data_IF_125169098317
#
_entry.id   IF_125169098317
#
_cell.length_a   1.000
_cell.length_b   1.000
_cell.length_c   1.000
_cell.angle_alpha   90.00
_cell.angle_beta   90.00
_cell.angle_gamma   90.00
#
_symmetry.space_group_name_H-M   'P 1'
#
loop_
_entity.id
_entity.type
_entity.pdbx_description
1 polymer ?
#
# COMPACT_ATOMS: atom_id res chain seq x y z
N UNK A 1 77.36 -54.70 10.18
CA UNK A 1 76.34 -54.51 11.09
C UNK A 1 75.09 -53.81 11.35
N UNK A 2 74.27 -54.72 12.46
CA UNK A 2 72.84 -54.91 12.62
C UNK A 2 71.51 -53.96 11.76
N UNK A 3 70.99 -54.70 10.99
CA UNK A 3 69.57 -54.42 10.82
C UNK A 3 68.94 -54.44 11.43
N UNK A 4 67.66 -53.92 11.65
CA UNK A 4 66.55 -53.56 11.82
C UNK A 4 65.19 -53.43 11.29
N UNK A 5 64.56 -54.72 11.30
CA UNK A 5 62.91 -54.73 10.89
C UNK A 5 61.85 -54.02 11.43
N UNK A 6 61.34 -53.12 10.49
CA UNK A 6 60.00 -52.43 11.41
C UNK A 6 58.92 -53.24 10.97
N UNK A 7 57.84 -53.67 11.52
CA UNK A 7 56.50 -53.85 11.17
C UNK A 7 55.60 -53.47 11.10
N UNK A 8 55.35 -52.99 10.02
CA UNK A 8 54.21 -51.90 9.57
C UNK A 8 52.40 -53.15 9.68
N UNK A 9 52.00 -52.31 10.46
CA UNK A 9 50.82 -52.94 10.85
C UNK A 9 49.44 -51.99 10.52
N UNK A 10 48.91 -52.67 9.63
CA UNK A 10 47.59 -51.85 9.35
C UNK A 10 46.69 -52.28 9.65
N UNK A 11 46.27 -50.70 9.72
CA UNK A 11 44.83 -50.65 10.71
C UNK A 11 43.59 -49.98 9.99
N UNK A 12 43.06 -50.58 9.82
CA UNK A 12 41.74 -50.64 9.28
C UNK A 12 40.72 -50.01 9.94
N UNK A 13 40.48 -48.58 9.47
CA UNK A 13 39.18 -47.95 9.89
C UNK A 13 38.01 -47.92 9.29
N UNK A 14 37.19 -49.16 9.71
CA UNK A 14 36.08 -49.22 9.28
C UNK A 14 35.14 -47.86 10.00
N UNK A 15 34.89 -47.13 8.84
CA UNK A 15 34.00 -45.78 8.76
C UNK A 15 32.57 -45.96 9.06
N UNK A 16 32.10 -45.93 10.25
CA UNK A 16 30.78 -46.38 10.04
C UNK A 16 29.98 -45.09 9.55
N UNK A 17 29.39 -45.10 8.81
CA UNK A 17 28.56 -43.60 8.07
C UNK A 17 26.88 -44.05 9.13
N UNK A 18 26.92 -43.12 10.31
CA UNK A 18 25.95 -43.36 10.42
C UNK A 18 24.90 -42.34 9.44
N UNK A 19 23.90 -43.01 8.69
CA UNK A 19 22.60 -42.24 8.54
C UNK A 19 21.68 -41.66 9.80
N UNK A 20 22.19 -40.29 9.67
CA UNK A 20 20.85 -40.11 10.62
C UNK A 20 19.65 -39.32 9.97
N UNK A 21 18.70 -40.20 9.36
CA UNK A 21 17.20 -39.97 9.29
C UNK A 21 16.50 -39.41 10.44
N UNK A 22 16.53 -38.24 10.04
CA UNK A 22 15.91 -37.04 10.36
C UNK A 22 14.66 -37.24 10.03
N UNK A 23 13.63 -37.99 10.65
CA UNK A 23 12.39 -38.05 10.69
C UNK A 23 11.77 -36.81 10.87
N UNK A 24 11.32 -36.25 9.91
CA UNK A 24 10.37 -35.15 9.74
C UNK A 24 8.86 -35.30 10.62
N UNK A 25 8.51 -35.73 11.54
CA UNK A 25 6.98 -35.63 12.14
C UNK A 25 6.34 -34.50 12.24
N UNK A 26 6.97 -33.34 12.62
CA UNK A 26 6.66 -32.26 13.09
C UNK A 26 6.16 -31.20 11.87
N UNK A 27 6.47 -31.15 11.01
CA UNK A 27 6.23 -30.58 9.76
C UNK A 27 4.71 -30.96 9.03
N UNK A 28 4.66 -32.27 8.86
CA UNK A 28 3.32 -33.25 8.48
C UNK A 28 2.02 -32.78 9.60
N UNK A 29 2.39 -32.85 11.40
CA UNK A 29 1.69 -32.85 12.10
C UNK A 29 1.26 -30.93 11.86
N UNK A 30 1.80 -30.37 11.63
CA UNK A 30 1.61 -28.87 11.57
C UNK A 30 0.84 -28.60 10.83
N UNK A 31 1.06 -28.35 9.22
CA UNK A 31 0.92 -28.89 8.02
C UNK A 31 -1.24 -29.16 8.04
N UNK A 32 -1.26 -30.69 8.94
CA UNK A 32 -2.50 -31.10 9.00
C UNK A 32 -3.19 -30.47 9.89
N UNK A 33 -2.95 -29.82 10.95
CA UNK A 33 -3.39 -28.84 12.16
C UNK A 33 -4.53 -27.86 11.50
N UNK A 34 -3.50 -27.18 10.66
CA UNK A 34 -4.01 -26.07 9.54
C UNK A 34 -4.80 -26.19 8.97
N UNK A 35 -4.62 -27.12 8.17
CA UNK A 35 -5.60 -27.70 6.83
C UNK A 35 -7.14 -28.13 7.68
N UNK A 36 -7.04 -28.53 8.71
CA UNK A 36 -8.11 -28.58 9.25
C UNK A 36 -9.13 -27.64 10.10
N UNK A 37 -8.02 -26.69 10.93
CA UNK A 37 -8.35 -25.66 11.00
C UNK A 37 -9.13 -24.17 10.09
N UNK A 38 -8.56 -24.84 8.96
CA UNK A 38 -9.04 -23.81 7.75
C UNK A 38 -10.38 -24.51 7.51
N UNK A 39 -10.62 -26.16 7.14
CA UNK A 39 -11.88 -26.22 6.88
C UNK A 39 -12.68 -26.13 7.98
N UNK A 40 -12.27 -25.97 9.16
CA UNK A 40 -13.30 -26.00 9.70
C UNK A 40 -14.09 -24.51 10.03
N UNK A 41 -13.11 -23.58 9.44
CA UNK A 41 -13.21 -21.77 9.01
C UNK A 41 -14.40 -21.73 8.11
N UNK A 42 -13.49 -22.42 7.13
CA UNK A 42 -14.85 -22.44 6.02
C UNK A 42 -16.03 -22.95 6.66
N UNK A 43 -16.50 -23.85 7.32
CA UNK A 43 -17.56 -24.71 7.75
C UNK A 43 -18.35 -23.38 8.48
N UNK A 44 -17.86 -22.96 9.50
CA UNK A 44 -18.17 -21.90 10.00
C UNK A 44 -19.09 -20.69 9.13
N UNK A 45 -17.72 -20.46 8.48
CA UNK A 45 -18.43 -19.09 7.67
C UNK A 45 -19.36 -19.58 6.36
N UNK A 46 -19.68 -20.85 6.46
CA UNK A 46 -20.81 -20.94 5.64
C UNK A 46 -21.87 -21.39 6.04
N UNK A 47 -21.78 -22.06 7.27
CA UNK A 47 -22.97 -21.16 8.13
C UNK A 47 -23.67 -19.94 8.44
N UNK A 48 -22.25 -19.18 8.76
CA UNK A 48 -23.24 -17.72 8.61
C UNK A 48 -23.69 -17.34 7.51
N UNK A 49 -23.14 -17.71 6.36
CA UNK A 49 -23.77 -17.61 4.98
C UNK A 49 -23.78 -16.37 4.19
N UNK A 50 -23.27 -15.14 4.64
CA UNK A 50 -23.29 -14.14 4.33
C UNK A 50 -21.52 -13.40 5.00
N UNK A 51 -21.26 -12.64 3.54
CA UNK A 51 -20.40 -11.68 4.04
C UNK A 51 -20.40 -10.08 3.59
N UNK A 52 -20.21 -8.68 4.48
CA UNK A 52 -20.16 -7.88 3.83
C UNK A 52 -19.26 -6.64 3.50
N UNK A 53 -18.42 -6.49 2.58
CA UNK A 53 -17.58 -5.69 2.44
C UNK A 53 -17.82 -4.23 2.62
N UNK A 54 -16.91 -3.36 3.26
CA UNK A 54 -17.37 -1.68 2.88
C UNK A 54 -16.29 -1.21 2.15
N UNK A 55 -15.88 -1.09 1.14
CA UNK A 55 -14.49 -0.76 0.30
C UNK A 55 -14.74 0.20 -0.64
N UNK A 56 -13.28 0.71 -0.95
CA UNK A 56 -13.02 2.13 -1.67
C UNK A 56 -11.93 1.71 -2.78
N UNK A 57 -11.44 2.51 -3.81
CA UNK A 57 -10.32 2.26 -4.05
C UNK A 57 -10.25 1.35 -5.49
N UNK A 58 -10.99 0.16 -5.52
CA UNK A 58 -10.92 -1.17 -6.29
C UNK A 58 -12.37 -1.45 -6.68
N UNK A 59 -12.32 -2.18 -8.17
CA UNK A 59 -13.62 -2.63 -8.69
C UNK A 59 -13.73 -3.78 -7.91
N UNK A 60 -14.22 -4.04 -6.68
CA UNK A 60 -14.35 -4.86 -5.88
C UNK A 60 -15.68 -6.49 -6.48
N UNK A 61 -16.35 -5.98 -7.27
CA UNK A 61 -17.46 -6.81 -7.83
C UNK A 61 -16.50 -7.68 -9.10
N UNK A 62 -15.28 -7.20 -9.87
CA UNK A 62 -14.46 -7.70 -10.58
C UNK A 62 -13.87 -9.15 -9.61
N UNK A 63 -13.11 -8.67 -8.81
CA UNK A 63 -12.08 -9.10 -7.86
C UNK A 63 -13.00 -10.00 -7.27
N UNK A 64 -13.54 -10.22 -6.60
CA UNK A 64 -14.77 -11.24 -6.13
C UNK A 64 -14.81 -12.25 -6.99
N UNK A 65 -14.99 -12.30 -8.02
CA UNK A 65 -15.75 -13.44 -9.17
C UNK A 65 -15.24 -14.78 -8.65
N UNK A 66 -13.67 -14.56 -8.77
CA UNK A 66 -13.13 -15.98 -8.09
C UNK A 66 -13.54 -16.36 -6.53
N UNK A 67 -13.46 -15.39 -5.72
CA UNK A 67 -14.44 -15.80 -4.37
C UNK A 67 -15.06 -16.39 -4.52
N UNK A 68 -16.65 -15.96 -4.92
CA UNK A 68 -17.93 -16.57 -5.08
C UNK A 68 -18.00 -17.55 -5.89
N UNK A 69 -16.70 -18.22 -6.89
CA UNK A 69 -16.79 -19.20 -7.13
C UNK A 69 -16.39 -20.07 -6.57
N UNK A 70 -15.64 -19.79 -5.57
CA UNK A 70 -14.74 -20.45 -4.55
C UNK A 70 -15.76 -20.93 -3.49
N UNK A 71 -16.39 -20.24 -2.69
CA UNK A 71 -17.38 -20.03 -1.79
C UNK A 71 -18.70 -19.69 -2.25
N UNK A 72 -19.25 -20.69 -2.59
CA UNK A 72 -20.68 -19.98 -3.23
C UNK A 72 -21.40 -20.12 -2.36
N UNK A 73 -21.26 -20.55 -0.82
CA UNK A 73 -22.56 -20.75 -0.57
C UNK A 73 -23.01 -19.53 0.63
N UNK A 74 -21.55 -18.26 0.52
CA UNK A 74 -21.14 -17.22 1.23
C UNK A 74 -21.76 -16.25 0.34
N UNK A 75 -22.94 -15.55 0.43
CA UNK A 75 -23.69 -14.45 -0.01
C UNK A 75 -22.78 -12.92 0.39
N UNK A 76 -22.00 -12.54 -0.42
CA UNK A 76 -21.32 -11.20 -0.82
C UNK A 76 -21.82 -10.09 -1.13
N UNK A 77 -22.41 -9.52 0.07
CA UNK A 77 -22.72 -8.01 -0.28
C UNK A 77 -21.66 -6.93 0.07
N UNK A 78 -21.47 -6.54 -1.21
CA UNK A 78 -20.84 -4.64 -1.16
C UNK A 78 -21.08 -3.50 -1.00
N UNK A 79 -20.69 -2.78 -0.09
CA UNK A 79 -20.87 -1.57 -0.14
C UNK A 79 -19.64 -0.32 -0.78
N UNK A 80 -19.91 0.33 -2.00
CA UNK A 80 -18.65 0.57 -2.43
C UNK A 80 -18.59 2.28 -2.27
N UNK A 81 -17.86 2.76 -2.34
CA UNK A 81 -17.93 4.54 -2.18
C UNK A 81 -16.38 4.94 -1.64
N UNK A 82 -16.52 6.38 -1.28
CA UNK A 82 -15.31 7.09 -0.94
C UNK A 82 -14.90 6.47 0.41
N UNK A 83 -13.54 6.51 0.59
CA UNK A 83 -13.09 5.58 2.06
C UNK A 83 -13.61 6.61 3.21
N UNK A 84 -13.35 7.85 3.41
CA UNK A 84 -13.72 8.38 4.06
C UNK A 84 -14.94 9.05 4.62
N UNK A 85 -16.14 9.05 3.80
CA UNK A 85 -17.76 8.62 3.66
C UNK A 85 -17.99 6.99 4.59
N UNK A 86 -17.39 5.98 3.80
CA UNK A 86 -17.83 4.65 4.52
C UNK A 86 -17.32 4.81 5.72
N UNK A 87 -16.00 5.23 6.28
CA UNK A 87 -15.59 5.36 7.77
C UNK A 87 -16.70 5.59 8.42
N UNK A 88 -17.02 6.90 8.01
CA UNK A 88 -18.13 8.22 8.71
C UNK A 88 -19.03 7.29 8.76
N UNK A 89 -19.73 6.53 8.01
CA UNK A 89 -21.18 5.67 8.29
C UNK A 89 -20.59 4.31 9.11
N UNK A 90 -19.72 3.64 9.38
CA UNK A 90 -19.13 2.95 10.06
C UNK A 90 -19.62 3.44 11.30
N UNK A 91 -18.58 4.64 11.64
CA UNK A 91 -18.70 5.10 13.09
C UNK A 91 -20.22 6.02 13.04
N UNK A 92 -21.46 5.91 12.70
CA UNK A 92 -22.69 6.66 12.68
C UNK A 92 -23.56 5.17 12.75
N UNK A 93 -23.53 3.93 12.21
CA UNK A 93 -23.87 3.15 12.67
C UNK A 93 -23.56 2.28 13.78
N UNK A 94 -22.25 2.63 14.48
CA UNK A 94 -22.26 1.97 15.94
C UNK A 94 -22.45 2.47 16.69
N UNK A 95 -22.87 3.97 16.88
CA UNK A 95 -23.38 5.39 17.36
C UNK A 95 -24.85 4.32 17.29
N UNK A 96 -25.61 3.94 16.83
CA UNK A 96 -26.41 3.29 16.47
C UNK A 96 -26.87 1.88 17.01
N UNK A 97 -25.45 1.12 17.34
CA UNK A 97 -25.68 -0.05 17.80
C UNK A 97 -25.91 -0.68 16.59
N UNK A 98 -25.84 -0.52 15.49
CA UNK A 98 -25.55 -1.20 14.44
C UNK A 98 -24.12 -1.61 13.63
N UNK A 99 -23.56 -2.88 13.69
CA UNK A 99 -22.46 -3.46 13.27
C UNK A 99 -23.02 -3.81 11.59
N UNK A 100 -22.80 -3.45 10.84
CA UNK A 100 -22.96 -4.30 9.61
C UNK A 100 -21.57 -4.56 8.43
N UNK A 101 -20.53 -3.95 8.65
CA UNK A 101 -19.59 -4.52 8.06
C UNK A 101 -18.71 -5.43 8.60
N UNK A 102 -18.34 -6.70 7.86
CA UNK A 102 -17.74 -7.67 8.12
C UNK A 102 -16.14 -7.20 7.94
N UNK A 103 -15.37 -6.43 6.79
CA UNK A 103 -14.37 -6.28 6.38
C UNK A 103 -14.51 -5.14 5.82
N UNK A 104 -13.29 -4.05 5.96
CA UNK A 104 -13.34 -2.66 5.82
C UNK A 104 -12.06 -2.36 4.53
N UNK A 105 -11.83 -1.72 3.12
CA UNK A 105 -10.96 -1.70 2.83
C UNK A 105 -10.82 -0.25 2.34
N UNK A 106 -9.87 0.46 2.22
CA UNK A 106 -9.67 2.19 2.03
C UNK A 106 -8.04 2.33 2.05
N UNK A 107 -7.91 3.59 2.11
CA UNK A 107 -7.11 4.15 2.36
C UNK A 107 -6.11 4.26 3.42
N UNK A 108 -5.06 3.96 3.67
CA UNK A 108 -4.03 3.64 5.34
C UNK A 108 -5.21 5.21 5.65
N UNK A 109 -4.82 6.06 5.03
CA UNK A 109 -4.95 7.21 6.42
C UNK A 109 -6.97 7.53 6.68
N UNK A 110 -7.30 6.79 5.71
CA UNK A 110 -8.73 7.22 6.19
C UNK A 110 -9.01 5.69 7.24
N UNK A 111 -8.34 4.43 7.60
CA UNK A 111 -8.42 3.77 8.01
C UNK A 111 -7.79 3.65 9.25
N UNK A 112 -6.61 4.72 9.17
CA UNK A 112 -6.23 4.87 10.70
C UNK A 112 -6.61 6.26 11.55
N UNK A 113 -7.04 7.39 10.48
CA UNK A 113 -7.72 8.52 11.35
C UNK A 113 -9.31 8.04 11.38
N UNK A 114 -9.71 7.73 10.83
CA UNK A 114 -11.49 7.21 11.36
C UNK A 114 -11.72 6.38 11.90
N UNK A 115 -11.14 4.90 11.47
CA UNK A 115 -11.27 3.60 12.48
C UNK A 115 -10.67 3.61 13.81
N UNK A 116 -9.26 3.42 13.08
CA UNK A 116 -8.15 3.24 14.19
C UNK A 116 -8.61 3.81 15.70
N UNK A 117 -8.48 5.26 15.43
CA UNK A 117 -8.36 6.22 16.02
C UNK A 117 -9.91 6.27 17.07
N UNK A 118 -10.77 6.07 16.15
CA UNK A 118 -12.03 5.69 16.90
C UNK A 118 -12.23 4.52 17.61
N UNK A 119 -10.98 3.50 17.87
CA UNK A 119 -11.28 2.64 18.21
C UNK A 119 -12.44 1.29 17.90
N UNK A 120 -12.43 1.11 16.30
CA UNK A 120 -13.26 0.59 15.46
C UNK A 120 -13.30 -0.38 14.99
N UNK A 121 -12.09 -1.13 15.49
CA UNK A 121 -11.18 -1.82 14.51
C UNK A 121 -11.02 -2.93 15.68
N UNK A 122 -11.22 -4.28 15.18
CA UNK A 122 -10.89 -5.57 15.77
C UNK A 122 -9.46 -6.14 15.17
N UNK A 123 -8.64 -6.88 16.19
CA UNK A 123 -7.63 -7.11 15.67
C UNK A 123 -7.19 -8.17 14.06
N UNK A 124 -6.74 -8.14 13.00
CA UNK A 124 -6.70 -8.82 12.02
C UNK A 124 -5.34 -9.95 11.75
N UNK A 125 -4.42 -9.70 12.91
CA UNK A 125 -3.16 -10.21 12.80
C UNK A 125 -3.83 -11.73 13.14
N UNK A 126 -4.36 -12.08 14.18
CA UNK A 126 -4.86 -13.38 14.88
C UNK A 126 -6.11 -13.91 13.26
N UNK A 127 -6.30 -13.51 12.97
CA UNK A 127 -7.48 -13.85 11.77
C UNK A 127 -6.44 -14.37 10.47
N UNK A 128 -5.25 -14.47 10.45
CA UNK A 128 -4.44 -14.80 9.67
C UNK A 128 -3.98 -16.27 9.57
N UNK A 129 -4.55 -16.92 9.07
CA UNK A 129 -4.07 -18.61 9.16
C UNK A 129 -3.82 -19.64 8.31
N UNK A 130 -4.14 -19.17 6.69
CA UNK A 130 -3.30 -19.66 5.82
C UNK A 130 -1.81 -20.01 5.88
N UNK A 131 -1.45 -20.79 5.41
CA UNK A 131 0.25 -21.07 5.69
C UNK A 131 0.89 -20.33 4.78
N UNK A 132 0.23 -20.02 3.41
CA UNK A 132 0.55 -18.99 2.27
C UNK A 132 0.45 -17.49 2.57
N UNK A 133 -0.48 -17.27 3.75
CA UNK A 133 -0.69 -15.56 4.04
C UNK A 133 0.83 -15.23 5.55
N UNK A 134 0.18 -16.33 6.19
CA UNK A 134 1.30 -15.71 7.12
C UNK A 134 3.02 -16.02 7.06
N UNK A 135 3.00 -16.39 6.05
CA UNK A 135 4.50 -16.99 5.47
C UNK A 135 5.04 -15.51 5.00
N UNK A 136 5.71 -14.39 6.03
CA UNK A 136 6.26 -13.44 5.87
C UNK A 136 7.45 -13.08 4.63
N UNK A 137 8.21 -14.12 4.32
CA UNK A 137 8.96 -14.02 2.96
C UNK A 137 8.77 -13.89 1.70
N UNK A 138 6.80 -14.40 2.05
CA UNK A 138 6.20 -13.96 0.14
C UNK A 138 5.81 -12.51 0.27
N UNK A 139 6.16 -11.58 1.29
CA UNK A 139 5.75 -10.25 1.81
C UNK A 139 6.97 -9.26 1.47
N UNK A 140 7.09 -8.37 0.62
CA UNK A 140 7.94 -7.03 0.03
C UNK A 140 8.57 -7.10 1.82
N UNK A 141 10.08 -6.88 1.56
CA UNK A 141 10.90 -6.75 2.52
C UNK A 141 10.70 -7.79 3.64
N UNK A 142 10.08 -8.87 3.34
CA UNK A 142 9.73 -9.83 4.35
C UNK A 142 8.93 -10.00 5.81
N UNK A 143 8.16 -9.05 5.67
CA UNK A 143 6.98 -8.82 6.74
C UNK A 143 6.16 -8.45 6.14
N UNK A 144 4.82 -8.66 7.16
CA UNK A 144 3.45 -8.13 7.54
C UNK A 144 3.36 -7.05 7.68
N UNK A 145 3.29 -5.77 6.84
CA UNK A 145 2.94 -4.37 7.03
C UNK A 145 1.52 -4.29 8.00
N UNK A 146 2.18 -3.58 8.83
CA UNK A 146 0.65 -3.19 9.58
C UNK A 146 0.52 -1.61 9.62
N UNK A 147 0.08 -0.89 9.09
CA UNK A 147 -0.47 0.70 9.58
C UNK A 147 -0.30 1.45 11.02
N UNK A 148 -0.52 0.40 11.84
CA UNK A 148 -1.05 1.11 13.53
C UNK A 148 0.15 0.47 14.26
N UNK A 149 0.28 1.08 15.31
CA UNK A 149 1.75 1.18 15.96
C UNK A 149 1.94 -0.41 16.60
N UNK A 150 0.54 -0.83 16.91
CA UNK A 150 0.47 -1.82 17.98
C UNK A 150 0.66 -3.26 16.78
N UNK A 151 0.78 -2.91 15.13
CA UNK A 151 0.96 -4.12 14.34
C UNK A 151 0.49 -5.37 13.97
N UNK A 152 -1.21 -4.82 14.27
CA UNK A 152 -2.44 -6.20 14.31
C UNK A 152 -3.75 -5.53 13.83
N UNK A 153 -3.91 -4.11 13.39
CA UNK A 153 -5.86 -4.03 12.94
C UNK A 153 -5.60 -3.80 11.82
N UNK A 154 -4.42 -2.90 11.04
CA UNK A 154 -4.51 -2.62 9.96
C UNK A 154 -3.31 -3.32 8.81
N UNK A 155 -3.65 -4.21 7.91
CA UNK A 155 -3.07 -5.45 7.46
C UNK A 155 -2.87 -4.47 5.85
N UNK A 156 -1.56 -3.90 5.60
CA UNK A 156 -1.49 -2.97 4.09
C UNK A 156 -1.18 -4.61 2.75
N UNK A 157 -1.53 -4.50 2.04
CA UNK A 157 -1.53 -5.66 0.75
C UNK A 157 -1.03 -5.26 -0.27
N UNK A 158 -0.27 -3.22 -0.75
CA UNK A 158 -0.13 -3.01 -1.75
C UNK A 158 1.40 -2.26 -1.39
N UNK A 159 2.02 -1.89 -2.04
CA UNK A 159 3.16 -1.20 -2.54
C UNK A 159 3.10 -0.22 -3.55
N UNK A 160 2.64 0.21 -4.03
CA UNK A 160 3.22 1.38 -5.40
C UNK A 160 3.92 2.13 -5.09
N UNK A 161 4.68 2.64 -5.81
CA UNK A 161 5.60 3.84 -5.80
C UNK A 161 4.69 4.70 -5.92
N UNK A 162 5.44 6.01 -5.66
CA UNK A 162 4.96 7.16 -5.66
C UNK A 162 5.75 8.36 -6.48
N UNK A 163 6.15 7.47 -7.60
CA UNK A 163 7.16 8.33 -8.63
C UNK A 163 6.26 9.06 -9.31
N UNK A 164 7.11 10.51 -10.52
CA UNK A 164 6.13 11.30 -10.91
C UNK A 164 5.47 12.45 -10.15
N UNK A 165 5.72 12.31 -9.16
CA UNK A 165 5.27 13.28 -7.80
C UNK A 165 5.29 14.84 -8.61
N UNK A 166 6.03 15.25 -9.40
CA UNK A 166 6.04 16.62 -10.29
C UNK A 166 5.70 16.34 -11.64
N UNK A 167 4.64 17.02 -12.42
CA UNK A 167 4.48 17.06 -13.35
C UNK A 167 5.01 18.59 -14.42
N UNK A 168 5.56 18.58 -15.17
CA UNK A 168 5.73 19.99 -16.13
C UNK A 168 5.27 19.56 -17.30
N UNK A 169 5.43 21.17 -18.13
CA UNK A 169 4.88 21.59 -19.37
C UNK A 169 5.90 21.16 -20.17
N UNK A 170 6.21 20.04 -21.43
CA UNK A 170 6.99 20.59 -21.77
C UNK A 170 7.35 21.51 -23.35
N UNK A 171 6.24 22.02 -23.41
CA UNK A 171 6.10 23.27 -24.51
C UNK A 171 6.58 24.39 -23.60
N UNK A 172 6.94 24.29 -22.33
CA UNK A 172 7.64 25.46 -22.03
C UNK A 172 9.01 25.55 -21.65
N UNK A 173 10.28 26.13 -21.23
CA UNK A 173 11.76 26.10 -20.51
C UNK A 173 11.70 25.42 -19.17
N UNK A 174 11.10 23.99 -19.38
CA UNK A 174 11.55 23.57 -17.97
C UNK A 174 12.68 22.65 -18.42
N UNK A 175 13.46 22.59 -17.87
CA UNK A 175 14.69 21.69 -18.43
C UNK A 175 14.54 20.56 -16.89
N UNK A 176 14.29 19.24 -17.13
CA UNK A 176 14.09 18.34 -16.07
C UNK A 176 15.59 18.12 -16.19
N UNK A 177 17.33 18.33 -16.46
CA UNK A 177 18.23 18.20 -16.19
C UNK A 177 18.50 19.16 -15.06
N UNK A 178 17.69 19.97 -14.58
CA UNK A 178 17.96 21.06 -13.61
C UNK A 178 17.10 20.92 -11.82
N UNK A 179 16.60 19.50 -11.98
CA UNK A 179 16.02 18.82 -10.79
C UNK A 179 16.78 17.54 -10.77
N UNK A 180 17.41 17.56 -9.59
CA UNK A 180 18.23 16.73 -8.73
C UNK A 180 17.98 16.09 -6.98
N UNK A 181 16.74 17.24 -6.93
CA UNK A 181 16.22 17.40 -5.62
C UNK A 181 15.01 17.84 -5.61
N UNK A 182 13.99 17.92 -4.52
CA UNK A 182 12.61 18.32 -4.27
C UNK A 182 13.06 19.60 -4.15
N UNK A 183 14.38 20.21 -3.50
CA UNK A 183 14.75 21.65 -2.73
C UNK A 183 14.85 22.32 -4.05
N UNK A 184 15.41 21.94 -5.41
CA UNK A 184 15.21 22.80 -7.10
C UNK A 184 13.85 23.45 -7.43
N UNK A 185 12.79 23.09 -6.97
CA UNK A 185 11.51 23.22 -6.52
C UNK A 185 11.91 24.71 -6.25
N UNK A 186 12.37 25.12 -5.41
CA UNK A 186 12.83 26.40 -4.39
C UNK A 186 13.30 27.40 -5.00
N UNK A 187 13.64 26.87 -6.50
CA UNK A 187 14.39 27.69 -6.78
C UNK A 187 13.87 29.26 -7.07
N UNK A 188 14.52 30.71 -7.17
CA UNK A 188 13.66 31.84 -7.18
C UNK A 188 12.85 32.00 -8.40
N UNK A 189 13.23 31.29 -9.59
CA UNK A 189 13.08 31.56 -11.06
C UNK A 189 11.56 30.13 -10.83
N UNK A 190 11.14 29.66 -10.07
CA UNK A 190 9.93 28.91 -10.07
C UNK A 190 8.96 29.49 -9.23
N UNK A 191 8.61 30.61 -8.50
CA UNK A 191 8.62 31.50 -8.10
C UNK A 191 6.69 31.86 -7.99
N UNK A 192 6.15 31.37 -7.90
CA UNK A 192 3.97 31.81 -9.05
C UNK A 192 3.96 30.75 -9.79
N UNK A 193 5.22 30.27 -10.65
CA UNK A 193 5.12 29.14 -11.32
C UNK A 193 4.67 27.78 -11.25
N UNK A 194 4.44 27.52 -10.11
CA UNK A 194 3.80 26.56 -9.76
C UNK A 194 2.13 26.30 -9.50
N UNK A 195 1.37 25.01 -9.75
CA UNK A 195 0.12 24.59 -9.45
C UNK A 195 0.49 23.36 -8.34
N UNK A 196 -0.48 23.00 -8.04
CA UNK A 196 -0.39 22.17 -6.51
C UNK A 196 -1.84 21.68 -6.38
N UNK A 197 -2.20 20.03 -5.94
CA UNK A 197 -3.38 19.81 -5.87
C UNK A 197 -3.64 20.35 -4.27
N UNK A 198 -4.43 20.88 -3.54
CA UNK A 198 -4.65 21.11 -2.56
C UNK A 198 -4.07 20.58 -1.57
N UNK A 199 -3.09 20.87 -0.33
CA UNK A 199 -2.43 19.75 0.26
C UNK A 199 -3.50 19.79 1.79
N UNK A 200 -4.68 20.66 1.92
CA UNK A 200 -5.81 20.44 2.67
C UNK A 200 -6.53 19.16 2.48
N UNK A 201 -6.56 18.62 1.13
CA UNK A 201 -6.82 17.15 0.84
C UNK A 201 -6.62 15.75 1.38
N UNK A 202 -6.81 14.90 1.27
CA UNK A 202 -6.42 13.35 1.79
C UNK A 202 -5.75 13.09 0.13
N UNK A 203 -6.03 13.52 -0.45
CA UNK A 203 -5.03 13.10 -1.99
C UNK A 203 -4.14 13.43 -1.79
N UNK A 204 -3.02 14.38 -1.06
CA UNK A 204 -2.29 15.09 -0.81
C UNK A 204 -1.17 13.74 0.05
N UNK A 205 -2.10 12.71 0.57
CA UNK A 205 -1.84 12.60 1.91
C UNK A 205 -0.33 12.25 1.89
N UNK A 206 -0.29 11.35 0.86
CA UNK A 206 1.33 10.52 1.08
C UNK A 206 2.35 11.53 0.64
N UNK A 207 2.19 12.14 -0.22
CA UNK A 207 2.81 13.16 -0.83
C UNK A 207 3.66 13.87 0.57
N UNK A 208 2.41 14.53 1.05
CA UNK A 208 2.95 15.34 2.62
C UNK A 208 3.42 14.24 3.17
N UNK A 209 3.25 13.39 3.65
CA UNK A 209 3.57 12.28 4.41
C UNK A 209 5.53 12.21 4.45
N UNK A 210 6.38 12.10 2.81
CA UNK A 210 6.91 11.81 2.46
C UNK A 210 7.78 13.17 2.65
N UNK A 211 7.27 14.46 1.69
CA UNK A 211 7.99 15.70 2.27
C UNK A 211 8.03 16.15 3.63
N UNK A 212 7.12 15.76 4.21
CA UNK A 212 7.34 16.08 6.14
C UNK A 212 8.11 14.91 6.78
N UNK A 213 8.14 13.67 6.94
CA UNK A 213 8.84 12.59 7.37
C UNK A 213 10.38 12.37 6.56
N UNK A 214 10.32 12.78 5.50
CA UNK A 214 11.53 12.33 4.89
C UNK A 214 12.81 12.92 5.90
N UNK A 215 13.84 12.57 5.88
CA UNK A 215 15.24 12.99 6.82
C UNK A 215 15.68 14.40 6.17
N UNK A 216 15.59 14.17 4.96
CA UNK A 216 16.36 15.49 3.78
C UNK A 216 15.47 16.44 3.63
N UNK A 217 14.09 16.13 3.51
CA UNK A 217 12.82 17.75 3.40
C UNK A 217 12.61 18.22 4.59
N UNK A 218 11.61 17.23 5.06
CA UNK A 218 10.70 17.80 6.75
C UNK A 218 10.00 18.94 6.54
N UNK A 219 9.38 19.35 7.67
CA UNK A 219 8.85 20.42 7.83
C UNK A 219 9.24 22.18 7.36
N UNK A 220 10.81 21.87 6.82
CA UNK A 220 11.36 23.25 6.44
C UNK A 220 10.73 23.74 5.15
N UNK A 221 11.21 22.39 4.04
CA UNK A 221 10.57 22.08 2.99
C UNK A 221 9.50 22.86 2.54
N UNK A 222 8.43 22.40 3.66
CA UNK A 222 6.60 22.17 3.15
C UNK A 222 6.84 24.20 3.71
N UNK A 223 7.22 24.69 4.65
CA UNK A 223 7.30 25.95 4.77
C UNK A 223 7.77 26.78 3.47
N UNK A 224 9.10 26.42 3.41
CA UNK A 224 9.14 26.85 1.64
C UNK A 224 8.38 26.98 0.82
N UNK A 225 8.29 26.03 0.91
CA UNK A 225 7.49 25.35 -0.93
C UNK A 225 5.47 26.28 -0.59
N UNK A 226 4.63 26.04 0.79
CA UNK A 226 3.93 26.29 0.04
C UNK A 226 3.86 27.83 1.53
N UNK A 227 4.84 28.35 2.06
CA UNK A 227 4.63 29.40 2.40
C UNK A 227 5.36 30.65 2.07
N UNK A 228 6.35 30.18 0.95
CA UNK A 228 7.05 31.58 0.24
C UNK A 228 6.96 31.34 -1.49
N UNK A 229 6.64 30.43 -1.97
CA UNK A 229 6.96 29.70 -3.34
C UNK A 229 5.35 30.60 -4.01
N UNK A 230 4.85 30.88 -3.07
CA UNK A 230 3.38 31.42 -4.02
C UNK A 230 2.83 30.23 -4.95
N UNK A 231 3.02 29.57 -4.36
CA UNK A 231 1.94 27.62 -5.39
C UNK A 231 0.76 28.32 -5.33
N UNK A 232 -0.01 28.00 -6.12
CA UNK A 232 -1.33 27.86 -7.03
C UNK A 232 -1.88 26.69 -6.06
N UNK A 233 -2.84 26.78 -5.43
CA UNK A 233 -3.41 25.38 -5.12
C UNK A 233 -5.25 25.21 -5.83
N UNK A 234 -5.52 24.13 -6.04
CA UNK A 234 -6.67 23.31 -6.53
C UNK A 234 -7.09 22.21 -6.61
N UNK A 235 -8.55 21.96 -6.04
CA UNK A 235 -8.75 20.62 -5.77
C UNK A 235 -9.51 19.97 -6.73
N UNK A 236 -9.88 20.89 -7.89
CA UNK A 236 -9.64 19.98 -9.48
C UNK A 236 -8.95 19.71 -10.42
N UNK A 237 -8.40 18.48 -10.25
CA UNK A 237 -7.68 17.51 -10.89
C UNK A 237 -7.47 17.92 -12.68
N UNK A 238 -8.76 18.37 -13.35
CA UNK A 238 -9.13 18.59 -14.79
C UNK A 238 -8.74 20.03 -14.89
N UNK A 239 -8.86 20.97 -13.81
CA UNK A 239 -8.67 22.20 -14.12
C UNK A 239 -7.12 22.32 -13.66
N UNK A 240 -6.08 21.41 -12.84
CA UNK A 240 -5.12 21.58 -12.85
C UNK A 240 -4.19 21.16 -14.49
N UNK A 241 -4.99 20.02 -14.48
CA UNK A 241 -4.44 19.51 -15.86
C UNK A 241 -4.34 20.07 -17.06
N UNK A 242 -5.35 21.47 -16.97
CA UNK A 242 -5.21 22.42 -18.16
C UNK A 242 -4.58 23.66 -17.77
N UNK A 243 -4.76 23.82 -16.27
CA UNK A 243 -3.26 24.68 -16.65
C UNK A 243 -1.93 24.32 -16.68
N UNK A 244 -1.58 23.12 -16.68
CA UNK A 244 -0.40 22.77 -17.04
C UNK A 244 -0.39 22.36 -18.71
N UNK A 245 -1.49 21.82 -18.82
CA UNK A 245 -1.13 21.44 -20.70
C UNK A 245 -1.15 22.91 -21.44
N UNK A 246 -1.89 23.88 -20.89
CA UNK A 246 -2.23 25.71 -21.58
C UNK A 246 -0.54 26.34 -21.30
N UNK A 247 -0.03 25.79 -20.58
CA UNK A 247 1.30 26.16 -20.28
C UNK A 247 0.94 27.37 -19.24
N UNK A 248 0.01 27.47 -18.68
CA UNK A 248 -0.53 28.72 -17.45
C UNK A 248 0.67 28.51 -16.11
N UNK A 249 0.85 27.56 -15.76
CA UNK A 249 1.55 26.77 -14.59
C UNK A 249 2.50 25.93 -15.45
N UNK A 250 4.17 25.98 -15.59
CA UNK A 250 5.01 25.40 -15.83
C UNK A 250 5.24 24.19 -15.23
N UNK A 251 4.86 23.84 -14.29
CA UNK A 251 5.13 23.23 -13.12
C UNK A 251 3.75 22.65 -12.42
N UNK A 252 3.56 21.49 -12.10
CA UNK A 252 2.31 20.84 -10.97
C UNK A 252 2.89 19.95 -9.80
N UNK A 253 2.63 20.11 -8.64
CA UNK A 253 2.64 19.22 -7.79
C UNK A 253 1.51 18.22 -7.73
N UNK A 254 1.25 16.70 -7.85
CA UNK A 254 0.52 15.97 -7.48
C UNK A 254 -0.71 16.29 -9.00
N UNK A 255 -0.68 16.57 -9.78
CA UNK A 255 -1.48 16.72 -10.92
C UNK A 255 -1.96 15.69 -11.33
N UNK A 256 -1.02 14.56 -11.13
CA UNK A 256 -1.82 13.03 -11.95
C UNK A 256 -2.81 12.38 -10.60
N UNK A 257 -3.16 13.21 -9.33
CA UNK A 257 -3.97 12.63 -8.51
C UNK A 257 -5.31 11.94 -8.76
N UNK A 258 -5.55 11.50 -9.99
CA UNK A 258 -6.42 10.86 -10.71
C UNK A 258 -5.79 10.53 -12.49
N UNK A 259 -7.02 9.89 -12.96
CA UNK A 259 -6.65 9.66 -14.21
C UNK A 259 -6.51 10.80 -15.36
N UNK A 260 -6.58 11.82 -15.41
CA UNK A 260 -6.76 13.26 -15.98
C UNK A 260 -5.43 13.82 -16.70
N UNK A 261 -4.56 13.45 -15.70
CA UNK A 261 -3.17 13.90 -16.97
C UNK A 261 -2.62 12.23 -17.82
N UNK A 262 -2.71 11.20 -17.25
CA UNK A 262 -2.87 9.91 -18.31
C UNK A 262 -3.44 10.26 -19.50
N UNK A 263 -5.00 10.79 -19.72
CA UNK A 263 -5.63 10.65 -20.73
C UNK A 263 -4.88 12.44 -21.65
N UNK A 264 -4.88 13.57 -20.84
CA UNK A 264 -4.06 14.49 -21.31
C UNK A 264 -2.56 14.22 -22.38
N UNK A 265 -1.83 12.96 -21.20
CA UNK A 265 -1.02 12.45 -22.40
C UNK A 265 -1.53 11.55 -23.27
N UNK A 266 -2.08 10.43 -23.56
CA UNK A 266 -2.78 10.01 -24.85
C UNK A 266 -3.29 10.75 -25.77
N UNK A 267 -3.99 12.22 -25.44
CA UNK A 267 -4.36 12.70 -26.36
C UNK A 267 -2.97 13.76 -26.73
N UNK A 268 -1.74 13.34 -26.29
CA UNK A 268 -0.74 14.16 -27.38
C UNK A 268 -0.34 15.61 -26.65
N UNK A 269 -1.17 15.89 -25.20
CA UNK A 269 -0.99 17.16 -24.72
C UNK A 269 0.52 17.23 -23.96
N UNK A 270 1.21 18.84 -24.10
CA UNK A 270 2.96 18.50 -23.93
C UNK A 270 3.06 18.37 -22.35
N UNK A 271 2.28 17.34 -21.37
CA UNK A 271 2.81 16.89 -19.97
C UNK A 271 3.91 15.76 -20.11
N UNK A 272 4.80 16.79 -19.36
CA UNK A 272 6.29 15.19 -18.83
C UNK A 272 5.79 15.05 -17.49
N UNK A 273 7.02 14.04 -16.69
CA UNK A 273 6.65 14.23 -15.45
C UNK A 273 8.36 14.24 -15.03
N UNK A 274 8.43 14.70 -14.40
CA UNK A 274 10.31 14.57 -13.67
C UNK A 274 10.25 13.13 -12.60
N UNK A 275 11.56 12.52 -13.22
CA UNK A 275 11.99 11.38 -12.64
C UNK A 275 12.20 11.50 -11.01
N UNK A 276 11.51 11.89 -10.30
CA UNK A 276 11.75 12.11 -8.86
C UNK A 276 12.39 11.07 -8.45
N UNK A 277 12.21 9.90 -8.45
CA UNK A 277 13.00 8.75 -7.91
C UNK A 277 14.62 8.99 -8.07
N UNK A 278 15.15 9.33 -9.04
CA UNK A 278 16.34 9.56 -9.05
C UNK A 278 16.91 10.71 -8.52
N UNK A 279 16.31 11.20 -8.08
CA UNK A 279 16.66 12.75 -7.19
C UNK A 279 17.09 11.84 -6.35
N UNK A 280 17.92 13.09 -5.17
CA UNK A 280 18.89 12.84 -3.81
C UNK A 280 17.92 12.40 -2.81
N UNK A 281 16.71 12.46 -2.49
CA UNK A 281 16.10 11.76 -1.74
C UNK A 281 15.23 10.75 -2.02
N UNK A 282 15.24 10.23 -3.52
CA UNK A 282 15.10 8.91 -3.66
C UNK A 282 13.43 8.49 -4.16
N UNK A 283 12.86 7.18 -4.29
CA UNK A 283 11.65 7.49 -4.78
C UNK A 283 10.64 6.87 -2.88
N UNK A 284 9.48 6.82 -3.09
CA UNK A 284 9.01 6.33 -1.70
C UNK A 284 7.66 5.83 -2.33
N UNK A 285 7.25 4.16 -1.16
CA UNK A 285 6.40 3.58 -1.61
C UNK A 285 5.49 3.69 -0.60
N UNK A 286 3.86 3.51 -1.26
CA UNK A 286 2.60 4.25 -0.20
C UNK A 286 1.37 2.69 -0.25
N UNK A 287 1.19 2.22 0.62
CA UNK A 287 -0.17 1.53 0.37
C UNK A 287 -1.48 1.89 -0.28
N UNK A 288 -1.30 2.94 -0.73
CA UNK A 288 -2.42 3.75 -1.62
C UNK A 288 -3.62 3.75 -0.88
N UNK A 289 -4.44 3.03 -1.63
CA UNK A 289 -5.93 2.20 -1.58
C UNK A 289 -5.65 0.94 -0.75
N UNK A 290 -4.97 0.34 -0.98
CA UNK A 290 -4.52 -1.14 -0.64
C UNK A 290 -4.35 -1.31 0.97
N UNK A 291 -5.31 -1.07 2.04
CA UNK A 291 -5.45 -1.39 3.44
C UNK A 291 -6.73 -2.53 3.88
N UNK A 292 -6.70 -3.51 4.88
CA UNK A 292 -7.76 -3.87 5.79
C UNK A 292 -8.12 -4.39 6.64
N UNK A 293 -8.81 -3.81 7.44
CA UNK A 293 -9.26 -3.77 8.57
C UNK A 293 -10.81 -4.58 9.09
N UNK A 294 -10.81 -5.14 10.31
CA UNK A 294 -12.04 -5.87 10.49
C UNK A 294 -12.67 -4.99 11.54
N UNK A 295 -13.51 -3.99 11.15
CA UNK A 295 -14.95 -3.42 11.89
C UNK A 295 -15.34 -4.44 13.02
N UNK A 296 -15.35 -3.75 14.25
CA UNK A 296 -15.54 -4.36 15.35
C UNK A 296 -16.75 -4.55 15.58
N UNK A 297 -16.85 -6.12 16.39
CA UNK A 297 -18.11 -6.44 16.26
C UNK A 297 -19.13 -6.70 15.29
N UNK A 298 -17.85 -7.41 13.95
CA UNK A 298 -17.98 -7.73 13.07
C UNK A 298 -19.41 -9.14 12.74
N UNK A 299 -20.97 -9.36 12.23
CA UNK A 299 -21.38 -9.66 12.24
C UNK A 299 -21.25 -11.19 11.74
N UNK A 300 -20.43 -11.35 11.00
CA UNK A 300 -19.53 -12.85 10.32
C UNK A 300 -18.33 -12.79 10.60
N UNK A 301 -17.97 -13.31 11.55
CA UNK A 301 -16.57 -13.42 11.73
C UNK A 301 -15.86 -14.42 11.30
N UNK A 302 -16.41 -15.43 11.28
CA UNK A 302 -16.17 -16.70 10.71
C UNK A 302 -15.65 -16.35 8.52
N UNK A 303 -17.02 -15.74 7.73
CA UNK A 303 -16.91 -15.37 7.00
C UNK A 303 -15.54 -14.19 6.39
N UNK A 304 -15.53 -12.92 7.24
CA UNK A 304 -14.60 -12.38 7.47
C UNK A 304 -13.30 -13.20 7.54
N UNK A 305 -12.92 -13.70 8.25
CA UNK A 305 -11.56 -14.61 7.81
C UNK A 305 -11.66 -15.30 6.90
N UNK A 306 -12.38 -16.11 6.71
CA UNK A 306 -12.44 -16.66 5.00
C UNK A 306 -11.75 -15.81 3.81
N UNK A 307 -12.54 -14.44 3.77
CA UNK A 307 -12.43 -13.70 3.04
C UNK A 307 -10.88 -13.42 3.35
N UNK A 308 -10.76 -12.80 4.17
CA UNK A 308 -9.37 -11.93 3.81
C UNK A 308 -8.51 -13.01 4.09
N UNK A 309 -8.34 -14.49 4.53
CA UNK A 309 -7.00 -15.23 3.92
C UNK A 309 -7.11 -15.43 2.03
N UNK A 310 -8.40 -15.61 1.51
CA UNK A 310 -8.42 -15.93 0.60
C UNK A 310 -8.25 -14.70 -0.27
N UNK A 311 -8.12 -13.19 -0.05
CA UNK A 311 -7.92 -11.99 -0.59
C UNK A 311 -6.60 -11.63 -0.05
N UNK A 312 -5.57 -12.15 0.73
CA UNK A 312 -4.33 -12.32 1.03
C UNK A 312 -3.89 -13.22 0.50
N UNK A 313 -4.41 -14.54 0.37
CA UNK A 313 -3.50 -15.10 -0.72
C UNK A 313 -3.21 -14.94 -1.99
N UNK A 314 -2.22 -15.88 -2.57
CA UNK A 314 -1.80 -15.75 -4.21
C UNK A 314 -2.83 -15.86 -5.19
N UNK A 315 -3.92 -16.72 -4.54
CA UNK A 315 -5.39 -15.97 -5.94
C UNK A 315 -5.77 -14.93 -5.84
N UNK A 316 -6.11 -14.29 -4.35
CA UNK A 316 -6.93 -12.90 -4.00
C UNK A 316 -5.76 -11.90 -4.81
N UNK A 317 -4.53 -11.94 -4.41
CA UNK A 317 -3.73 -10.61 -4.93
C UNK A 317 -3.17 -10.72 -6.52
N UNK A 318 -3.93 -11.85 -7.10
CA UNK A 318 -3.79 -11.87 -8.85
C UNK A 318 -4.77 -11.14 -9.50
N UNK A 319 -5.99 -11.76 -8.64
CA UNK A 319 -7.56 -11.01 -9.06
C UNK A 319 -7.41 -9.71 -8.59
N UNK A 320 -7.08 -9.04 -7.53
CA UNK A 320 -6.56 -7.74 -6.92
C UNK A 320 -5.83 -7.34 -8.13
N UNK A 321 -4.60 -7.45 -8.45
CA UNK A 321 -3.67 -7.11 -9.81
C UNK A 321 -4.51 -7.13 -11.35
N UNK A 322 -4.79 -8.35 -10.90
CA UNK A 322 -6.12 -8.26 -12.68
C UNK A 322 -6.84 -7.36 -12.98
N UNK A 323 -7.74 -7.18 -11.60
CA UNK A 323 -9.44 -6.58 -11.94
C UNK A 323 -9.25 -5.12 -11.09
N UNK A 324 -8.52 -5.16 -10.12
CA UNK A 324 -8.52 -3.62 -8.96
C UNK A 324 -9.01 -2.66 -9.47
N UNK A 325 -8.53 -2.03 -10.76
CA UNK A 325 -8.47 -1.08 -11.39
C UNK A 325 -7.54 -1.10 -12.46
N UNK A 326 -8.08 0.09 -13.80
CA UNK A 326 -7.34 -0.39 -15.03
C UNK A 326 -5.98 0.63 -14.81
N UNK A 327 -5.45 1.16 -13.83
CA UNK A 327 -4.26 1.68 -13.17
C UNK A 327 -3.61 0.66 -12.09
N UNK A 328 -3.59 -0.78 -12.51
CA UNK A 328 -3.29 -1.99 -11.38
C UNK A 328 -2.23 -1.33 -10.61
N UNK A 329 -3.13 -1.77 -8.74
CA UNK A 329 -2.08 -1.91 -8.33
C UNK A 329 -0.52 -2.77 -8.03
N UNK A 330 0.66 -2.81 -7.19
CA UNK A 330 1.16 -3.13 -7.04
C UNK A 330 1.10 -4.32 -5.71
N UNK A 331 0.62 -4.83 -5.82
CA UNK A 331 0.80 -6.08 -4.66
C UNK A 331 1.75 -6.66 -3.67
N UNK A 332 1.58 -6.37 -2.25
CA UNK A 332 3.23 -6.65 -1.43
C UNK A 332 3.23 -7.64 -1.63
N UNK A 333 2.62 -9.09 -2.05
CA UNK A 333 3.45 -10.28 -2.52
C UNK A 333 4.53 -10.42 -3.66
N UNK A 334 5.32 -10.85 -3.44
CA UNK A 334 6.51 -10.98 -4.01
C UNK A 334 6.63 -12.26 -4.83
N UNK A 335 5.92 -13.37 -4.44
CA UNK A 335 5.68 -15.03 -5.45
C UNK A 335 4.55 -14.72 -6.51
N UNK A 336 4.06 -13.79 -6.87
CA UNK A 336 2.97 -13.51 -7.74
C UNK A 336 3.65 -12.57 -9.20
N UNK A 337 2.99 -12.92 -10.52
CA UNK A 337 3.84 -11.80 -11.20
C UNK A 337 3.48 -10.84 -11.60
N UNK A 338 4.26 -9.45 -12.07
CA UNK A 338 3.70 -8.59 -11.91
C UNK A 338 3.60 -7.46 -13.14
N UNK A 339 2.90 -8.55 -14.13
CA UNK A 339 2.73 -7.74 -15.57
C UNK A 339 1.89 -6.92 -15.57
N UNK A 340 0.61 -7.55 -14.68
CA UNK A 340 -0.56 -6.53 -15.20
C UNK A 340 -0.53 -5.46 -14.07
N UNK A 341 0.57 -4.85 -13.46
CA UNK A 341 0.69 -3.50 -12.76
C UNK A 341 1.54 -2.67 -13.68
N UNK A 342 0.69 -1.50 -13.65
CA UNK A 342 1.36 -0.36 -14.39
C UNK A 342 2.82 0.11 -13.76
N UNK A 343 3.14 0.13 -14.77
CA UNK A 343 4.67 0.88 -14.40
C UNK A 343 4.96 1.74 -13.78
N UNK A 344 3.85 2.59 -13.30
CA UNK A 344 4.39 3.68 -12.37
C UNK A 344 3.72 3.23 -11.07
N UNK A 345 3.68 2.44 -10.72
CA UNK A 345 2.84 1.69 -9.75
C UNK A 345 4.20 0.52 -8.86
N UNK A 346 5.22 0.41 -9.90
CA UNK A 346 5.75 -0.33 -9.34
C UNK A 346 7.04 -0.31 -8.83
N UNK A 347 7.82 -1.03 -7.84
CA UNK A 347 8.69 -1.00 -7.08
C UNK A 347 9.66 -1.79 -7.89
N UNK A 348 11.13 -0.70 -8.30
CA UNK A 348 12.39 -1.24 -9.37
C UNK A 348 13.01 -2.17 -8.39
N UNK A 349 13.52 -3.36 -8.59
CA UNK A 349 14.06 -4.20 -8.15
C UNK A 349 15.50 -3.86 -7.30
N UNK A 350 15.77 -3.72 -6.22
CA UNK A 350 17.21 -3.38 -5.96
C UNK A 350 17.45 -1.87 -5.29
N UNK A 351 16.30 -0.96 -5.76
CA UNK A 351 15.89 0.31 -5.11
C UNK A 351 15.42 0.50 -3.96
N UNK A 352 15.67 1.46 -3.04
CA UNK A 352 15.26 1.45 -1.62
C UNK A 352 14.36 2.72 -1.89
N UNK A 353 13.20 2.16 -1.20
CA UNK A 353 11.89 3.30 -1.25
C UNK A 353 11.46 3.48 0.11
N UNK A 354 11.69 4.82 0.17
CA UNK A 354 10.82 5.35 2.08
C UNK A 354 9.57 4.92 1.62
N UNK A 355 9.08 3.87 2.65
CA UNK A 355 8.02 3.30 2.93
C UNK A 355 6.86 3.88 3.95
N UNK A 356 6.23 4.47 3.32
CA UNK A 356 4.93 5.77 3.60
C UNK A 356 4.03 4.48 4.52
N UNK A 357 4.01 3.54 4.15
CA UNK A 357 3.10 2.67 5.02
C UNK A 357 3.65 2.23 6.65
N UNK A 358 4.77 2.73 6.98
CA UNK A 358 5.00 2.43 8.66
C UNK A 358 4.14 3.20 9.32
N UNK A 359 3.72 2.64 10.33
CA UNK A 359 3.09 3.50 11.98
C UNK A 359 3.24 4.60 11.88
N UNK A 360 4.91 5.10 12.12
CA UNK A 360 4.80 6.42 12.53
C UNK A 360 4.26 7.44 11.22
N UNK A 361 4.22 6.91 10.33
CA UNK A 361 4.11 7.80 9.41
C UNK A 361 2.81 8.22 9.40
N UNK A 362 2.03 7.77 9.71
CA UNK A 362 0.40 7.38 9.61
C UNK A 362 -0.25 8.94 9.97
N UNK A 363 -0.26 10.20 11.50
CA UNK A 363 -0.41 10.56 11.31
C UNK A 363 -0.67 12.30 10.40
N UNK A 364 -1.19 12.48 10.16
CA UNK A 364 -1.80 13.65 9.44
C UNK A 364 -1.93 14.99 10.48
N UNK A 365 -2.48 14.39 11.56
CA UNK A 365 -2.42 15.55 11.85
C UNK A 365 -1.46 17.05 12.35
N UNK A 366 -0.75 16.49 12.58
CA UNK A 366 0.70 17.65 12.19
C UNK A 366 1.10 18.13 11.55
N UNK A 367 0.95 17.47 10.25
CA UNK A 367 1.37 17.90 8.87
C UNK A 367 -0.05 18.97 8.42
N UNK A 368 -1.16 19.02 8.89
CA UNK A 368 -2.70 19.52 8.46
C UNK A 368 -2.31 20.81 9.00
N UNK A 369 -1.61 20.67 10.65
CA UNK A 369 -1.67 21.57 11.04
C UNK A 369 -0.69 22.63 10.43
N UNK A 370 1.00 22.17 10.03
CA UNK A 370 1.76 23.21 9.37
C UNK A 370 1.16 23.94 8.04
N UNK A 371 0.71 22.81 7.41
CA UNK A 371 -0.29 23.53 6.26
C UNK A 371 -1.08 24.47 6.38
N UNK A 372 -2.22 24.40 7.15
CA UNK A 372 -3.05 25.94 7.70
C UNK A 372 -2.22 27.04 8.50
N UNK A 373 -1.24 26.84 8.77
CA UNK A 373 -0.05 27.55 9.69
C UNK A 373 0.88 28.12 8.02
N UNK A 374 1.09 27.69 7.28
CA UNK A 374 1.75 28.47 6.16
C UNK A 374 1.07 28.68 4.61
N UNK A 375 0.08 27.89 4.42
CA UNK A 375 -1.42 28.85 3.38
C UNK A 375 -1.26 30.16 3.85
N UNK A 376 -1.22 30.77 2.44
CA UNK A 376 -1.96 32.21 2.84
C UNK A 376 -3.60 32.07 3.17
N UNK A 377 -4.09 32.70 4.31
CA UNK A 377 -5.41 32.79 4.38
C UNK A 377 -5.82 33.80 3.57
N UNK A 378 -7.27 33.04 3.01
CA UNK A 378 -7.70 33.78 2.10
C UNK A 378 -9.04 34.71 2.22
#
# INVERSE_FOLDING_TARGET
>A
MCSYRSVIGAIWFISTLFIFVMTFPEILSAQSTSKEDWQKTVRAAEAEGQLTLYGCCYEYDRILEPFKKKYPKLKVATVLGQGGQLGARVLAERRGEKYLPDVFSAGANTIYDVLYKAQALEPIKPTLILPEVIDAAKWYEGEHRYIDPEKRFIFAFVANSQSGQVQYNRAQQVNPAEFNSFWDLLNPKWKGKMASLDPTTFGMGAALQFFYYHPELGPAFLRKLYGEMQVTVSRDARQMTDWLASGKFPLCIRCNAGSEVGKAKEQGLPIGSLDTESWKEGGSSSAAGGTLGIPSRAPHPNAAKVFINWFLSREGQIALQKFGRPDAHNSRRLDIPKDEVDPYNRLEPGKKYFDLAKPEYQDLTVIFKLIKEVLPQK
#
